data_IF_386534821688
#
_entry.id   IF_386534821688
#
_cell.length_a   1.000
_cell.length_b   1.000
_cell.length_c   1.000
_cell.angle_alpha   90.00
_cell.angle_beta   90.00
_cell.angle_gamma   90.00
#
_symmetry.space_group_name_H-M   'P 1'
#
loop_
_entity.id
_entity.type
_entity.pdbx_description
1 polymer ?
#
# COMPACT_ATOMS: atom_id res chain seq x y z
N UNK A 1 -17.98 -0.35 -12.85
CA UNK A 1 -17.97 -1.32 -11.55
C UNK A 1 -16.86 -2.57 -11.68
N UNK A 2 -15.54 -1.76 -12.59
CA UNK A 2 -14.64 -2.81 -12.99
C UNK A 2 -12.82 -2.59 -12.24
N UNK A 3 -13.03 -1.80 -11.50
CA UNK A 3 -11.22 -1.39 -11.20
C UNK A 3 -11.11 -2.07 -9.85
N UNK A 4 -11.85 -2.97 -9.65
CA UNK A 4 -11.38 -3.84 -8.58
C UNK A 4 -10.53 -5.53 -9.37
N UNK A 5 -11.42 -6.13 -10.11
CA UNK A 5 -10.44 -7.05 -10.80
C UNK A 5 -9.17 -7.01 -11.50
N UNK A 6 -8.28 -6.08 -11.91
CA UNK A 6 -7.39 -6.42 -12.22
C UNK A 6 -6.15 -6.09 -11.18
N UNK A 7 -5.94 -5.71 -10.86
CA UNK A 7 -4.91 -5.50 -8.92
C UNK A 7 -5.35 -6.57 -8.21
N UNK A 8 -6.60 -6.91 -7.39
CA UNK A 8 -6.99 -8.44 -7.10
C UNK A 8 -6.11 -9.70 -7.38
N UNK A 9 -6.24 -9.89 -8.86
CA UNK A 9 -5.55 -10.95 -9.20
C UNK A 9 -4.03 -10.84 -9.88
N UNK A 10 -3.18 -9.61 -9.56
CA UNK A 10 -1.94 -9.25 -9.54
C UNK A 10 -1.25 -9.57 -8.16
N UNK A 11 -1.84 -8.94 -7.19
CA UNK A 11 -1.47 -8.72 -6.04
C UNK A 11 -1.68 -9.57 -5.21
N UNK A 12 -3.18 -10.42 -5.49
CA UNK A 12 -3.69 -11.66 -4.73
C UNK A 12 -3.57 -11.37 -3.03
N UNK A 13 -3.41 -10.91 -2.49
CA UNK A 13 -3.41 -10.05 -1.06
C UNK A 13 -3.09 -8.57 -0.91
N UNK A 14 -3.00 -8.03 0.05
CA UNK A 14 -2.50 -6.54 0.71
C UNK A 14 -1.20 -6.26 0.25
N UNK A 15 -0.60 -5.57 -0.42
CA UNK A 15 0.77 -5.63 -0.70
C UNK A 15 1.87 -5.07 0.17
N UNK A 16 1.23 -4.26 1.53
CA UNK A 16 1.76 -3.84 2.59
C UNK A 16 2.95 -4.75 3.06
N UNK A 17 4.28 -4.77 3.25
CA UNK A 17 4.80 -5.91 3.74
C UNK A 17 4.68 -6.49 5.13
N UNK A 18 4.60 -7.50 4.91
CA UNK A 18 4.03 -8.96 5.79
C UNK A 18 2.87 -9.09 6.16
N UNK A 19 1.76 -8.48 5.11
CA UNK A 19 0.83 -8.57 5.04
C UNK A 19 -0.04 -9.54 3.78
N UNK A 20 -1.07 -10.14 4.55
CA UNK A 20 -1.86 -11.40 3.69
C UNK A 20 -3.23 -11.33 3.82
N UNK A 21 -3.50 -10.10 3.97
CA UNK A 21 -5.35 -9.94 4.02
C UNK A 21 -5.59 -10.27 2.63
N UNK A 22 -6.82 -11.05 2.24
CA UNK A 22 -7.03 -11.38 1.34
C UNK A 22 -8.07 -10.12 0.21
N UNK A 23 -8.05 -10.15 -1.43
CA UNK A 23 -8.65 -9.34 -2.02
C UNK A 23 -10.05 -8.78 -1.53
N UNK A 24 -10.51 -9.62 -0.99
CA UNK A 24 -12.23 -9.53 -0.67
C UNK A 24 -12.14 -8.36 0.56
N UNK A 25 -10.79 -7.80 1.44
CA UNK A 25 -10.68 -7.42 1.81
C UNK A 25 -9.97 -5.93 2.12
N UNK A 26 -9.56 -5.60 0.72
CA UNK A 26 -8.39 -4.61 0.11
C UNK A 26 -9.35 -3.62 -0.77
N UNK A 27 -9.35 -2.76 -0.87
CA UNK A 27 -9.39 -1.59 -2.05
C UNK A 27 -8.11 -1.13 -2.92
N UNK A 28 -8.29 -1.10 -4.24
CA UNK A 28 -7.26 -0.36 -5.04
C UNK A 28 -7.36 0.92 -4.52
N UNK A 29 -5.75 1.22 -4.20
CA UNK A 29 -5.31 2.52 -4.32
C UNK A 29 -4.29 3.05 -4.95
N UNK A 30 -4.67 4.70 -5.80
CA UNK A 30 -4.09 5.44 -6.43
C UNK A 30 -2.66 5.71 -6.33
N UNK A 31 -1.53 5.50 -6.68
CA UNK A 31 -0.29 6.15 -6.31
C UNK A 31 -0.36 7.50 -6.82
N UNK A 32 -0.32 7.95 -7.78
CA UNK A 32 -0.76 8.66 -8.48
C UNK A 32 -2.34 9.60 -8.39
N UNK A 33 -2.83 10.19 -7.39
CA UNK A 33 -4.75 10.27 -7.01
C UNK A 33 -5.16 10.62 -8.66
N UNK A 34 -6.41 10.24 -8.92
CA UNK A 34 -6.86 10.49 -10.19
C UNK A 34 -7.03 12.06 -10.57
N UNK A 35 -7.35 13.02 -9.42
CA UNK A 35 -7.82 14.57 -9.63
C UNK A 35 -6.06 14.91 -9.48
N UNK A 36 -5.12 14.44 -9.35
CA UNK A 36 -4.01 14.86 -10.55
C UNK A 36 -3.67 14.18 -11.55
N UNK A 37 -4.59 13.44 -11.79
CA UNK A 37 -4.47 13.27 -13.77
C UNK A 37 -3.94 11.55 -13.58
N UNK A 38 -3.85 10.74 -12.30
CA UNK A 38 -3.38 9.78 -11.90
C UNK A 38 -4.55 8.77 -12.92
N UNK A 39 -4.08 7.83 -13.46
CA UNK A 39 -4.44 6.80 -14.52
C UNK A 39 -4.85 5.59 -13.50
N UNK A 40 -6.04 4.91 -14.12
CA UNK A 40 -6.91 3.49 -13.34
C UNK A 40 -6.03 2.72 -14.03
N UNK A 41 -4.63 2.53 -13.88
CA UNK A 41 -4.43 1.30 -14.77
C UNK A 41 -3.46 0.55 -13.48
N UNK A 42 -2.89 -0.62 -13.48
CA UNK A 42 -2.11 -1.97 -12.84
C UNK A 42 -0.62 -0.73 -12.53
N UNK A 43 -0.27 0.24 -13.55
CA UNK A 43 0.89 0.78 -12.75
C UNK A 43 0.85 1.53 -11.63
N UNK A 44 -0.25 2.37 -11.72
CA UNK A 44 -0.79 3.45 -10.95
C UNK A 44 -2.00 2.76 -9.68
N UNK A 45 -2.25 1.56 -9.67
CA UNK A 45 -3.21 0.68 -8.76
C UNK A 45 -1.96 0.06 -7.52
N UNK A 46 -2.56 -0.25 -6.37
CA UNK A 46 -1.87 -1.41 -5.64
C UNK A 46 -3.20 -1.43 -4.65
N UNK A 47 -2.91 -2.83 -4.29
CA UNK A 47 -3.94 -3.56 -3.54
C UNK A 47 -3.77 -3.19 -1.83
N UNK A 48 -4.43 -2.64 -1.29
CA UNK A 48 -4.05 -2.52 0.34
C UNK A 48 -5.52 -2.46 0.83
N UNK A 49 -5.48 -3.19 2.09
CA UNK A 49 -6.35 -3.65 2.77
C UNK A 49 -6.88 -2.18 3.81
N UNK A 50 -7.99 -1.90 4.39
CA UNK A 50 -8.53 -0.38 5.29
C UNK A 50 -7.17 -0.19 6.32
N UNK A 51 -6.76 -1.36 6.88
CA UNK A 51 -5.77 -0.58 8.04
C UNK A 51 -4.47 0.21 6.78
N UNK A 52 -3.58 -0.59 5.92
CA UNK A 52 -2.76 0.22 5.45
C UNK A 52 -3.21 0.87 4.47
N UNK A 53 -4.73 1.00 3.76
CA UNK A 53 -4.80 2.18 3.32
C UNK A 53 -4.80 3.26 3.65
N UNK A 54 -5.37 3.44 4.67
CA UNK A 54 -5.27 4.35 5.95
C UNK A 54 -3.99 4.73 6.53
N UNK A 55 -2.90 4.07 6.14
CA UNK A 55 -1.48 4.88 7.21
C UNK A 55 -0.90 5.17 5.85
N UNK A 56 -0.94 4.89 4.31
CA UNK A 56 -0.65 5.42 3.31
C UNK A 56 -1.01 7.01 3.01
N UNK A 57 -2.47 7.10 3.63
CA UNK A 57 -3.20 8.76 3.26
C UNK A 57 -2.50 9.28 4.96
N UNK A 58 -2.22 8.65 6.25
CA UNK A 58 -1.49 9.39 6.76
C UNK A 58 -0.51 9.54 6.89
N UNK A 59 0.67 9.29 5.90
CA UNK A 59 1.89 9.53 5.48
C UNK A 59 2.46 8.58 6.69
N UNK A 60 2.32 7.47 7.28
CA UNK A 60 3.12 6.79 7.99
C UNK A 60 4.04 5.83 6.72
N UNK A 61 3.00 5.90 5.89
CA UNK A 61 4.51 4.98 4.66
C UNK A 61 4.35 5.93 3.50
N UNK A 62 5.34 5.67 2.34
CA UNK A 62 5.42 6.01 1.63
C UNK A 62 5.46 4.85 0.54
N UNK A 63 4.23 5.33 -1.02
CA UNK A 63 4.40 4.12 -2.01
C UNK A 63 5.42 5.16 -2.77
N UNK A 64 5.98 3.95 -3.60
CA UNK A 64 6.76 4.02 -4.90
C UNK A 64 6.38 3.21 -5.77
N UNK A 65 6.49 3.50 -7.20
CA UNK A 65 6.11 2.72 -8.55
C UNK A 65 7.38 2.06 -8.93
N UNK A 66 7.75 0.82 -8.73
CA UNK A 66 9.54 0.59 -9.47
C UNK A 66 9.51 0.09 -11.18
N UNK A 67 7.98 0.50 -11.72
CA UNK A 67 7.34 -0.19 -13.10
C UNK A 67 7.34 -1.37 -12.91
N UNK A 68 6.00 -1.95 -14.17
CA UNK A 68 6.03 -3.39 -14.60
C UNK A 68 4.78 -3.88 -13.30
N UNK A 69 3.84 -2.88 -12.66
CA UNK A 69 2.89 -3.06 -11.77
C UNK A 69 4.28 -3.50 -10.63
N UNK A 70 5.54 -3.37 -9.66
CA UNK A 70 5.64 -3.48 -8.94
C UNK A 70 5.72 -2.00 -8.49
N UNK A 71 6.27 -2.28 -6.64
CA UNK A 71 5.38 -1.11 -5.62
C UNK A 71 6.66 -1.75 -4.39
N UNK A 72 7.84 -0.35 -4.08
CA UNK A 72 8.20 -0.40 -2.78
C UNK A 72 7.44 0.21 -1.91
N UNK A 73 7.58 -0.24 -0.88
CA UNK A 73 6.89 0.66 1.01
C UNK A 73 7.95 0.85 1.10
N UNK A 74 8.15 2.68 1.43
CA UNK A 74 8.92 3.18 2.69
C UNK A 74 8.42 3.86 3.91
N UNK A 75 8.58 3.02 4.96
CA UNK A 75 7.98 2.98 6.11
C UNK A 75 8.54 4.84 6.17
N UNK A 76 7.96 5.66 6.53
CA UNK A 76 8.37 7.27 7.03
C UNK A 76 8.72 7.56 8.44
N UNK A 77 8.23 6.73 9.28
CA UNK A 77 8.37 6.43 10.56
C UNK A 77 9.98 5.73 10.72
N UNK A 78 11.32 6.34 10.71
CA UNK A 78 11.67 5.32 11.60
C UNK A 78 11.51 4.75 12.52
N UNK A 79 11.95 3.42 12.81
CA UNK A 79 11.66 2.59 14.03
C UNK A 79 11.95 3.00 14.72
N UNK A 80 10.54 3.80 15.90
CA UNK A 80 10.76 3.79 17.38
C UNK A 80 10.13 2.71 17.83
N UNK A 81 10.85 1.48 17.70
CA UNK A 81 10.88 0.40 18.61
C UNK A 81 11.33 0.78 19.75
N UNK A 82 10.52 0.86 20.81
CA UNK A 82 10.88 1.33 22.68
C UNK A 82 11.99 1.11 22.51
N UNK A 83 13.49 1.86 23.10
CA UNK A 83 14.56 1.54 23.29
C UNK A 83 13.79 1.00 25.02
N UNK A 84 13.58 -0.33 25.16
CA UNK A 84 13.18 -1.19 26.72
C UNK A 84 14.43 -2.22 26.56
N UNK A 85 15.77 -1.74 26.73
CA UNK A 85 16.79 -2.16 27.52
C UNK A 85 17.57 -1.02 28.07
N UNK A 86 17.86 -0.63 29.62
CA UNK A 86 17.65 -1.62 30.69
C UNK A 86 17.73 -0.16 31.63
N UNK A 87 16.50 -0.53 32.93
CA UNK A 87 17.04 0.21 33.94
C UNK A 87 17.94 -0.45 34.83
N UNK A 88 18.77 -0.37 35.19
CA UNK A 88 19.65 -0.59 36.25
C UNK A 88 21.41 -1.13 35.34
#
# INVERSE_FOLDING_TARGET
PAQRTAPAVRDKHCQAPGCDRPPQWCDAHHLKPWYHGGRTDLNNLILLCRRHHRAVHQRTWRLHTLGGGKFHFEHLRGVQRQQRELVE
#
